data_IF_304306334964
#
_entry.id   IF_304306334964
#
_cell.length_a   1.000
_cell.length_b   1.000
_cell.length_c   1.000
_cell.angle_alpha   90.00
_cell.angle_beta   90.00
_cell.angle_gamma   90.00
#
_symmetry.space_group_name_H-M   'P 1'
#
loop_
_entity.id
_entity.type
_entity.pdbx_description
1 polymer ?
#
# COMPACT_ATOMS: atom_id res chain seq x y z
N UNK A 1 4.98 20.23 -8.90
CA UNK A 1 4.48 19.45 -8.23
C UNK A 1 3.27 18.60 -9.26
N UNK A 2 3.58 17.62 -9.69
CA UNK A 2 1.82 17.64 -9.92
C UNK A 2 1.17 16.68 -8.54
N UNK A 3 0.09 17.01 -8.63
CA UNK A 3 -0.33 16.07 -7.13
C UNK A 3 -0.41 14.64 -7.37
N UNK A 4 -0.55 13.89 -6.45
CA UNK A 4 -0.22 12.25 -6.62
C UNK A 4 -1.84 11.55 -7.08
N UNK A 5 -2.65 12.50 -6.41
CA UNK A 5 -4.07 11.66 -6.99
C UNK A 5 -4.23 10.44 -6.24
N UNK A 6 -3.67 9.50 -5.72
CA UNK A 6 -4.29 7.98 -5.43
C UNK A 6 -5.12 8.48 -3.85
N UNK A 7 -5.66 7.17 -3.80
CA UNK A 7 -6.55 7.39 -2.85
C UNK A 7 -5.56 6.50 -1.17
N UNK A 8 -6.18 6.74 -0.21
CA UNK A 8 -5.67 6.15 0.99
C UNK A 8 -6.13 4.93 1.60
N UNK A 9 -6.65 4.28 2.18
CA UNK A 9 -6.78 3.37 3.14
C UNK A 9 -8.22 3.34 3.32
N UNK A 10 -8.59 4.71 3.71
CA UNK A 10 -9.40 5.31 4.21
C UNK A 10 -10.65 5.53 3.53
N UNK A 11 -10.09 5.99 2.17
CA UNK A 11 -10.65 6.89 0.91
C UNK A 11 -10.43 8.21 1.00
N UNK A 12 -9.08 8.45 1.29
CA UNK A 12 -8.77 10.05 1.21
C UNK A 12 -8.23 10.30 0.24
N UNK A 13 -8.15 11.60 -0.77
CA UNK A 13 -7.34 11.88 -1.14
C UNK A 13 -6.06 12.16 -0.91
N UNK A 14 -5.12 11.46 -1.36
CA UNK A 14 -3.15 11.44 -1.24
C UNK A 14 -2.85 13.03 -2.41
N UNK A 15 -2.32 13.52 -1.76
CA UNK A 15 -1.90 14.71 -2.47
C UNK A 15 -0.56 15.07 -2.22
N UNK A 16 0.37 14.73 -1.35
CA UNK A 16 1.94 14.75 -0.89
C UNK A 16 2.35 13.52 -0.61
N UNK A 17 3.91 13.19 -1.34
CA UNK A 17 4.45 12.47 -0.98
C UNK A 17 4.56 11.79 0.69
N UNK A 18 4.40 12.79 1.86
CA UNK A 18 4.59 12.60 3.03
C UNK A 18 3.44 11.67 3.17
N UNK A 19 1.85 12.32 2.57
CA UNK A 19 0.64 11.61 2.87
C UNK A 19 0.93 9.76 2.23
N UNK A 20 1.31 9.63 1.37
CA UNK A 20 1.68 8.55 0.56
C UNK A 20 2.53 7.47 1.45
N UNK A 21 3.06 7.98 2.20
CA UNK A 21 4.17 7.35 3.01
C UNK A 21 3.66 6.61 4.54
N UNK A 22 2.60 8.08 4.60
CA UNK A 22 1.58 7.37 5.86
C UNK A 22 0.79 6.22 5.91
N UNK A 23 -0.08 6.24 4.81
CA UNK A 23 -0.64 5.24 3.73
C UNK A 23 0.27 4.14 3.70
N UNK A 24 1.03 4.28 3.20
CA UNK A 24 2.09 3.05 3.13
C UNK A 24 2.43 1.98 4.16
N UNK A 25 2.65 3.33 5.28
CA UNK A 25 3.31 2.20 6.69
C UNK A 25 2.01 1.54 7.13
N UNK A 26 0.49 2.54 7.23
CA UNK A 26 -0.69 1.88 7.73
C UNK A 26 -0.65 0.50 7.59
N UNK A 27 -0.80 0.62 5.42
CA UNK A 27 -1.45 -0.62 4.89
C UNK A 27 -0.12 -2.03 5.26
N UNK A 28 1.30 -1.38 5.20
CA UNK A 28 1.67 -2.33 6.02
C UNK A 28 1.77 -2.90 7.21
N UNK A 29 1.54 -2.24 8.04
CA UNK A 29 0.75 -2.66 9.72
C UNK A 29 0.27 -3.25 9.50
N UNK A 30 -1.01 -2.87 8.93
CA UNK A 30 -2.52 -4.15 8.74
C UNK A 30 -2.54 -5.54 7.65
N UNK A 31 -1.29 -5.00 6.80
CA UNK A 31 -1.00 -6.39 6.29
C UNK A 31 -0.12 -7.27 7.22
N UNK A 32 0.85 -6.91 7.99
CA UNK A 32 1.63 -7.95 8.86
C UNK A 32 0.50 -8.37 9.82
N UNK A 33 -0.64 -8.20 10.61
CA UNK A 33 -1.51 -8.22 11.47
C UNK A 33 -2.39 -8.99 10.87
N UNK A 34 -3.01 -8.94 9.56
CA UNK A 34 -3.26 -9.93 9.08
C UNK A 34 -2.80 -11.29 8.59
N UNK A 35 -1.54 -10.86 8.50
CA UNK A 35 -0.69 -12.34 7.90
C UNK A 35 -0.34 -13.04 9.60
N UNK A 36 -0.61 -12.42 10.34
CA UNK A 36 0.03 -13.05 11.78
C UNK A 36 -1.30 -13.74 12.15
N UNK A 37 -2.58 -13.49 11.97
CA UNK A 37 -3.70 -14.02 12.13
C UNK A 37 -3.64 -15.28 11.25
N UNK A 38 -3.04 -15.66 9.61
CA UNK A 38 -2.99 -16.39 9.28
C UNK A 38 -2.85 -17.79 9.50
N UNK A 39 -2.90 -19.15 9.38
CA UNK A 39 -2.13 -20.10 9.40
C UNK A 39 -1.47 -20.91 8.17
N UNK A 40 -2.31 -20.95 7.31
CA UNK A 40 -2.36 -21.40 6.24
C UNK A 40 -1.10 -20.56 5.04
N UNK A 41 0.06 -21.21 5.14
CA UNK A 41 1.30 -20.51 4.42
C UNK A 41 1.40 -19.94 3.48
N UNK A 42 0.37 -20.86 2.79
CA UNK A 42 0.31 -20.42 0.59
C UNK A 42 -0.81 -19.39 0.62
N UNK A 43 -1.57 -19.18 1.98
CA UNK A 43 -2.52 -18.18 1.82
C UNK A 43 -1.94 -16.93 2.39
N UNK A 44 -1.25 -16.71 3.63
CA UNK A 44 0.13 -15.64 3.63
C UNK A 44 0.90 -15.24 2.52
N UNK A 45 1.63 -16.41 1.48
CA UNK A 45 2.43 -16.01 0.69
C UNK A 45 1.43 -15.38 -0.48
N UNK A 46 0.15 -15.90 -0.99
CA UNK A 46 -0.66 -15.28 -2.06
C UNK A 46 -1.02 -14.04 -1.44
N UNK A 47 -1.31 -13.96 -0.26
CA UNK A 47 -1.55 -12.08 0.55
C UNK A 47 -0.22 -11.09 0.31
N UNK A 48 0.97 -11.83 0.74
CA UNK A 48 2.07 -10.43 0.51
C UNK A 48 2.42 -10.65 -0.87
N UNK A 49 2.10 -11.44 -1.76
CA UNK A 49 2.35 -11.53 -3.08
C UNK A 49 1.28 -10.47 -3.76
N UNK A 50 0.16 -10.53 -3.39
CA UNK A 50 -0.75 -9.73 -3.87
C UNK A 50 -0.33 -8.20 -3.66
N UNK A 51 -0.42 -8.12 -2.12
CA UNK A 51 0.20 -6.85 -1.60
C UNK A 51 1.50 -6.07 -2.14
N UNK A 52 2.26 -6.62 -2.19
CA UNK A 52 3.92 -6.07 -2.99
C UNK A 52 3.11 -5.73 -4.57
N UNK A 53 2.47 -6.62 -5.39
CA UNK A 53 1.91 -6.06 -6.81
C UNK A 53 1.25 -4.67 -6.37
N UNK A 54 0.33 -4.74 -5.63
CA UNK A 54 -0.71 -3.69 -6.06
C UNK A 54 0.17 -2.16 -5.22
N UNK A 55 1.58 -2.53 -4.15
CA UNK A 55 2.24 -1.38 -3.84
C UNK A 55 3.23 -1.22 -4.97
N UNK A 56 3.49 -2.26 -5.47
CA UNK A 56 4.50 -1.19 -6.42
C UNK A 56 4.02 -0.64 -7.79
N UNK A 57 2.78 -1.11 -8.00
CA UNK A 57 2.23 -0.54 -8.85
C UNK A 57 1.24 1.40 -8.50
N UNK A 58 1.53 1.43 -7.59
CA UNK A 58 0.93 2.20 -6.47
C UNK A 58 2.39 3.61 -6.74
N UNK A 59 3.80 3.17 -6.15
CA UNK A 59 4.56 3.72 -6.10
C UNK A 59 4.51 4.12 -7.57
N UNK A 60 5.14 3.56 -8.75
CA UNK A 60 5.16 3.83 -9.85
C UNK A 60 4.71 4.94 -10.44
N UNK A 61 3.39 5.09 -10.19
CA UNK A 61 2.07 6.08 -10.66
C UNK A 61 2.59 7.53 -9.98
N UNK A 62 2.86 7.67 -8.54
CA UNK A 62 3.29 8.46 -7.22
C UNK A 62 4.62 8.96 -8.50
N UNK A 63 5.72 7.87 -8.59
CA UNK A 63 6.78 8.25 -8.67
C UNK A 63 6.91 8.92 -10.58
N UNK A 64 5.87 8.68 -11.35
CA UNK A 64 5.84 9.38 -12.38
C UNK A 64 5.04 10.64 -12.49
N UNK A 65 4.49 11.00 -11.04
CA UNK A 65 3.99 12.45 -10.86
C UNK A 65 4.80 13.63 -9.89
N UNK A 66 6.08 12.90 -9.54
CA UNK A 66 7.23 13.63 -8.84
C UNK A 66 8.04 14.34 -9.92
#
# INVERSE_FOLDING_TARGET
MKLIEEESFHGEIIETPEQFIEDLCERVNIAYNTMMEEEDRMNQLAFITTFLIAFKGRLNRVCENI
#
